data_IF_661516175334
#
_entry.id   IF_661516175334
#
_cell.length_a   1.000
_cell.length_b   1.000
_cell.length_c   1.000
_cell.angle_alpha   90.00
_cell.angle_beta   90.00
_cell.angle_gamma   90.00
#
_symmetry.space_group_name_H-M   'P 1'
#
loop_
_entity.id
_entity.type
_entity.pdbx_description
1 polymer ?
#
# COMPACT_ATOMS: atom_id res chain seq x y z
N UNK A 1 11.44 -23.69 -9.23
CA UNK A 1 11.16 -21.97 -8.96
C UNK A 1 9.87 -22.15 -9.88
N UNK A 2 8.89 -21.79 -9.33
CA UNK A 2 7.50 -21.31 -9.62
C UNK A 2 7.54 -19.92 -10.62
N UNK A 3 7.40 -20.58 -11.29
CA UNK A 3 6.95 -19.67 -12.92
C UNK A 3 6.25 -18.43 -12.71
N UNK A 4 5.35 -18.40 -11.55
CA UNK A 4 4.71 -17.06 -11.02
C UNK A 4 5.08 -15.75 -10.17
N UNK A 5 6.51 -16.55 -9.90
CA UNK A 5 7.16 -14.98 -9.55
C UNK A 5 7.91 -14.28 -10.68
N UNK A 6 7.93 -14.35 -11.85
CA UNK A 6 8.43 -13.10 -12.94
C UNK A 6 7.86 -12.10 -13.83
N UNK A 7 6.24 -12.42 -13.69
CA UNK A 7 5.32 -11.58 -13.99
C UNK A 7 5.95 -10.16 -13.38
N UNK A 8 6.75 -9.57 -12.72
CA UNK A 8 7.30 -8.18 -12.34
C UNK A 8 7.51 -7.35 -13.38
N UNK A 9 6.66 -7.37 -14.31
CA UNK A 9 6.39 -6.56 -15.69
C UNK A 9 5.96 -5.22 -15.03
N UNK A 10 6.75 -4.46 -14.55
CA UNK A 10 6.66 -3.31 -13.87
C UNK A 10 7.30 -2.26 -14.90
N UNK A 11 6.66 -1.40 -15.92
CA UNK A 11 7.39 -1.00 -16.61
C UNK A 11 6.56 0.63 -16.31
N UNK A 12 7.73 1.59 -16.91
CA UNK A 12 7.38 3.49 -16.74
C UNK A 12 6.07 3.33 -16.98
N UNK A 13 5.60 4.29 -16.51
CA UNK A 13 4.11 4.73 -16.71
C UNK A 13 3.27 3.55 -17.14
N UNK A 14 2.73 2.48 -16.06
CA UNK A 14 2.32 1.21 -15.98
C UNK A 14 1.68 2.13 -14.65
N UNK A 15 0.23 2.03 -14.85
CA UNK A 15 -0.85 2.74 -14.20
C UNK A 15 -1.14 2.36 -12.72
N UNK A 16 -0.35 0.92 -11.93
CA UNK A 16 -0.46 0.40 -11.30
C UNK A 16 0.39 -0.56 -10.59
N UNK A 17 1.08 -0.45 -9.38
CA UNK A 17 2.16 -1.97 -8.88
C UNK A 17 1.50 -2.89 -8.57
N UNK A 18 1.59 -4.27 -8.55
CA UNK A 18 1.34 -5.38 -7.74
C UNK A 18 2.42 -5.50 -6.65
N UNK A 19 1.41 -5.41 -5.97
CA UNK A 19 1.61 -5.95 -4.39
C UNK A 19 1.79 -6.91 -3.89
N UNK A 20 2.56 -7.93 -3.57
CA UNK A 20 2.29 -9.22 -2.70
C UNK A 20 1.51 -9.08 -1.25
N UNK A 21 0.52 -9.63 -0.61
CA UNK A 21 0.23 -9.94 0.58
C UNK A 21 1.05 -10.54 1.58
N UNK A 22 1.85 -10.93 1.06
CA UNK A 22 2.70 -12.19 2.04
C UNK A 22 3.68 -10.94 2.49
N UNK A 23 4.59 -9.80 1.19
CA UNK A 23 5.33 -8.89 1.46
C UNK A 23 4.72 -8.23 2.53
N UNK A 24 3.57 -7.63 2.30
CA UNK A 24 3.53 -6.45 3.37
C UNK A 24 2.75 -7.25 4.95
N UNK A 25 2.86 -8.70 4.52
CA UNK A 25 3.08 -9.25 5.98
C UNK A 25 3.62 -9.47 6.62
N UNK A 26 5.28 -9.29 5.93
CA UNK A 26 6.74 -9.41 6.70
C UNK A 26 6.72 -8.47 6.97
N UNK A 27 6.47 -7.18 5.75
CA UNK A 27 6.97 -5.66 6.43
C UNK A 27 6.30 -5.34 7.92
N UNK A 28 4.70 -5.61 7.98
CA UNK A 28 4.27 -5.06 9.18
C UNK A 28 4.83 -6.35 10.49
N UNK A 29 5.04 -7.33 10.45
CA UNK A 29 6.46 -8.59 11.36
C UNK A 29 7.58 -7.14 11.64
N UNK A 30 8.31 -6.47 10.94
CA UNK A 30 9.53 -6.19 10.71
C UNK A 30 9.22 -5.12 11.78
N UNK A 31 9.74 -5.28 13.05
CA UNK A 31 9.59 -3.72 13.91
C UNK A 31 11.19 -2.99 13.94
N UNK A 32 11.81 -3.29 13.00
CA UNK A 32 13.23 -2.73 12.67
C UNK A 32 12.71 -1.48 11.85
N UNK A 33 11.89 -1.67 11.11
CA UNK A 33 11.66 -0.08 10.11
C UNK A 33 10.54 0.83 11.06
N UNK A 34 10.87 2.09 10.84
CA UNK A 34 10.30 3.29 11.05
C UNK A 34 9.04 3.46 10.36
N UNK A 35 7.95 3.70 10.80
CA UNK A 35 6.27 4.22 10.49
C UNK A 35 6.33 5.69 10.70
N UNK A 36 6.96 5.76 11.73
CA UNK A 36 6.28 7.57 12.08
C UNK A 36 6.18 8.56 11.23
N UNK A 37 5.92 8.08 10.02
CA UNK A 37 5.64 9.83 8.91
C UNK A 37 3.97 10.34 8.83
N UNK A 38 3.86 11.03 8.07
CA UNK A 38 2.80 11.73 7.98
C UNK A 38 2.20 11.53 6.55
N UNK A 39 3.38 10.99 5.48
CA UNK A 39 2.50 10.07 4.12
C UNK A 39 1.63 9.72 3.74
N UNK A 40 1.73 8.56 4.52
CA UNK A 40 -0.07 7.66 4.97
C UNK A 40 0.17 6.41 3.95
N UNK A 41 1.40 6.55 2.93
CA UNK A 41 1.34 5.68 2.25
C UNK A 41 1.61 3.87 2.75
N UNK A 42 2.05 3.54 3.93
CA UNK A 42 1.96 2.87 4.62
C UNK A 42 0.58 1.93 5.25
N UNK A 43 0.25 3.33 5.54
CA UNK A 43 -1.27 2.75 6.29
C UNK A 43 -1.93 2.66 5.33
N UNK A 44 -1.95 2.87 3.81
CA UNK A 44 -2.98 3.25 2.79
C UNK A 44 -2.68 1.68 2.21
N UNK A 45 -1.75 1.29 1.89
CA UNK A 45 -0.98 0.30 1.52
C UNK A 45 -1.71 -1.26 2.23
N UNK A 46 -1.47 -1.19 3.91
CA UNK A 46 -1.76 -2.07 4.79
C UNK A 46 -3.57 -2.31 4.87
N UNK A 47 -4.31 -1.26 4.32
CA UNK A 47 -5.70 -1.33 4.38
C UNK A 47 -5.98 -2.13 3.38
N UNK A 48 -5.12 -1.80 1.88
CA UNK A 48 -5.61 -2.29 0.25
C UNK A 48 -5.11 -3.76 0.61
N UNK A 49 -4.06 -4.21 1.72
CA UNK A 49 -3.72 -5.58 1.89
C UNK A 49 -4.72 -6.55 1.99
N UNK A 50 -5.90 -5.78 3.53
CA UNK A 50 -6.69 -6.81 3.74
C UNK A 50 -8.15 -6.31 3.14
N UNK A 51 -8.31 -5.80 2.40
CA UNK A 51 -9.64 -5.27 1.20
C UNK A 51 -9.85 -6.25 0.47
N UNK A 52 -11.18 -6.64 0.56
CA UNK A 52 -11.87 -7.92 -0.35
C UNK A 52 -11.32 -7.85 -1.69
N UNK A 53 -11.26 -8.68 -2.20
CA UNK A 53 -12.12 -9.27 -3.86
C UNK A 53 -13.13 -9.52 -4.22
N UNK A 54 -13.77 -10.29 -3.34
CA UNK A 54 -15.04 -11.11 -3.64
C UNK A 54 -15.74 -10.51 -2.19
N UNK A 55 -17.40 -10.46 -2.65
CA UNK A 55 -18.23 -10.78 -1.57
C UNK A 55 -18.29 -11.97 -0.53
N UNK A 56 -18.23 -11.31 0.54
CA UNK A 56 -17.46 -12.67 1.87
C UNK A 56 -18.78 -12.10 3.10
N UNK A 57 -18.61 -12.79 3.79
CA UNK A 57 -19.25 -12.90 5.05
C UNK A 57 -18.33 -13.14 6.61
N UNK A 58 -17.91 -11.78 7.46
CA UNK A 58 -17.38 -12.43 8.50
C UNK A 58 -17.81 -12.02 9.96
N UNK A 59 -18.22 -12.88 10.93
CA UNK A 59 -18.10 -12.99 11.74
C UNK A 59 -17.73 -12.51 13.30
N UNK A 60 -18.58 -11.36 13.60
CA UNK A 60 -17.40 -11.05 14.91
C UNK A 60 -18.48 -10.65 15.98
N UNK A 61 -18.31 -11.37 17.23
CA UNK A 61 -18.99 -11.00 18.82
C UNK A 61 -20.48 -11.75 18.25
N UNK A 62 -20.70 -12.77 17.62
CA UNK A 62 -21.49 -13.61 17.50
C UNK A 62 -22.64 -13.00 16.36
N UNK A 63 -22.30 -11.56 15.49
CA UNK A 63 -22.88 -11.40 14.83
C UNK A 63 -22.34 -10.92 13.31
N UNK A 64 -23.02 -11.45 12.23
CA UNK A 64 -22.44 -11.68 10.88
C UNK A 64 -22.72 -10.65 10.12
N UNK A 65 -21.79 -10.10 9.40
CA UNK A 65 -21.44 -8.74 8.24
C UNK A 65 -21.31 -9.50 7.22
N UNK A 66 -22.03 -8.24 6.32
CA UNK A 66 -21.55 -8.75 4.42
C UNK A 66 -20.20 -7.53 4.09
N UNK A 67 -19.20 -8.45 4.00
CA UNK A 67 -17.95 -7.76 3.71
C UNK A 67 -17.80 -7.43 1.98
N UNK A 68 -18.43 -6.29 1.03
CA UNK A 68 -18.09 -5.93 0.13
C UNK A 68 -16.98 -6.09 -0.73
N UNK A 69 -16.43 -6.07 -1.89
CA UNK A 69 -15.13 -5.78 -2.61
C UNK A 69 -14.77 -4.77 -2.04
N UNK A 70 -13.46 -4.36 -1.68
CA UNK A 70 -12.61 -3.15 -1.18
C UNK A 70 -12.94 -2.52 0.03
N UNK A 71 -14.14 -3.56 0.90
CA UNK A 71 -14.36 -3.48 2.09
C UNK A 71 -13.56 -4.14 3.10
N UNK A 72 -13.32 -3.77 4.24
CA UNK A 72 -13.14 -5.00 5.40
C UNK A 72 -13.59 -4.57 6.56
N UNK A 73 -13.80 -5.24 7.71
CA UNK A 73 -14.12 -4.94 9.05
C UNK A 73 -13.09 -5.98 9.93
N UNK A 74 -12.35 -5.21 10.79
CA UNK A 74 -11.70 -5.54 11.81
C UNK A 74 -12.02 -4.67 13.61
N UNK A 75 -11.48 -4.88 14.50
CA UNK A 75 -11.14 -4.68 15.99
C UNK A 75 -10.52 -3.10 15.74
N UNK A 76 -11.05 -2.11 16.10
CA UNK A 76 -10.21 -0.77 16.32
C UNK A 76 -8.34 -1.52 16.84
N UNK A 77 -8.76 -2.60 17.57
CA UNK A 77 -7.62 -2.91 18.54
C UNK A 77 -6.19 -3.30 17.33
N UNK A 78 -6.97 -4.27 15.95
CA UNK A 78 -5.91 -5.09 14.98
C UNK A 78 -5.60 -3.53 14.52
N UNK A 79 -6.70 -2.41 13.74
CA UNK A 79 -5.86 -1.59 13.34
C UNK A 79 -4.48 -0.81 13.94
N UNK A 80 -4.76 -0.74 15.40
CA UNK A 80 -3.64 -0.48 16.19
C UNK A 80 -2.20 -0.86 16.11
N UNK A 81 -2.34 -2.49 16.24
CA UNK A 81 -1.21 -3.28 15.81
C UNK A 81 -0.22 -2.98 14.65
N UNK A 82 -1.27 -3.30 13.53
CA UNK A 82 -0.99 -2.61 11.86
C UNK A 82 -0.67 -1.71 11.46
N UNK A 83 -0.72 -0.25 11.84
CA UNK A 83 -0.15 0.80 12.27
C UNK A 83 0.36 1.04 12.89
N UNK A 84 1.11 0.25 14.23
CA UNK A 84 1.83 -0.08 14.99
C UNK A 84 1.91 1.32 15.87
N UNK A 85 1.36 1.58 15.91
CA UNK A 85 0.16 2.93 16.94
C UNK A 85 -0.08 2.37 18.68
N UNK A 86 0.55 3.32 19.30
CA UNK A 86 0.35 3.67 20.65
C UNK A 86 -0.83 3.11 21.45
N UNK A 87 -1.89 4.11 20.43
CA UNK A 87 -3.42 4.24 21.30
C UNK A 87 -4.73 3.93 19.78
N UNK A 88 -5.71 3.49 20.05
CA UNK A 88 -6.46 3.20 19.26
C UNK A 88 -7.33 4.98 18.48
N UNK A 89 -7.13 5.89 19.42
CA UNK A 89 -7.20 7.47 18.87
C UNK A 89 -6.49 7.95 17.83
N UNK A 90 -5.05 7.07 18.15
CA UNK A 90 -3.65 7.31 16.92
C UNK A 90 -4.20 6.71 15.55
N UNK A 91 -4.78 5.21 15.42
CA UNK A 91 -4.73 4.41 14.22
C UNK A 91 -6.51 5.21 13.62
N UNK A 92 -7.66 5.82 14.51
CA UNK A 92 -8.59 6.43 14.25
C UNK A 92 -8.14 7.94 13.39
N UNK A 93 -7.19 8.40 14.14
CA UNK A 93 -6.78 9.69 13.32
C UNK A 93 -6.11 9.41 11.74
N UNK A 94 -5.26 8.47 11.43
CA UNK A 94 -4.58 8.08 10.72
C UNK A 94 -6.21 7.97 9.53
N UNK A 95 -7.41 7.03 10.02
CA UNK A 95 -8.42 6.74 8.87
C UNK A 95 -8.83 7.71 8.53
N UNK A 96 -9.54 8.88 9.70
CA UNK A 96 -9.78 10.11 9.18
C UNK A 96 -9.21 10.89 8.29
N UNK A 97 -7.71 11.08 8.56
CA UNK A 97 -6.51 11.46 7.26
C UNK A 97 -6.87 11.17 5.98
N UNK A 98 -6.84 9.88 5.89
CA UNK A 98 -6.45 8.98 4.39
C UNK A 98 -8.36 8.93 3.94
N UNK A 99 -9.83 9.42 4.88
CA UNK A 99 -11.05 9.83 4.47
C UNK A 99 -11.09 11.08 3.77
N UNK A 100 -10.33 12.17 5.11
CA UNK A 100 -10.19 13.59 4.26
C UNK A 100 -9.59 13.64 2.94
N UNK A 101 -8.47 12.90 2.34
CA UNK A 101 -8.16 12.66 1.35
C UNK A 101 -8.38 11.75 -0.31
N UNK A 102 -10.00 11.52 0.69
CA UNK A 102 -10.93 10.80 -0.17
C UNK A 102 -10.33 9.34 -0.98
N UNK A 103 -9.26 8.78 0.15
CA UNK A 103 -8.90 7.35 0.08
C UNK A 103 -9.67 6.03 0.32
N UNK A 104 -10.24 6.54 1.25
CA UNK A 104 -10.83 5.73 1.51
C UNK A 104 -12.66 6.01 2.24
N UNK A 105 -13.56 5.10 2.68
CA UNK A 105 -14.26 5.47 3.74
C UNK A 105 -14.52 4.60 4.72
N UNK A 106 -15.19 5.26 6.02
CA UNK A 106 -15.35 3.97 7.48
C UNK A 106 -16.09 4.57 7.95
N UNK A 107 -16.49 3.72 8.65
CA UNK A 107 -17.56 3.51 9.70
C UNK A 107 -17.47 2.72 10.95
N UNK A 108 -17.89 3.54 12.59
CA UNK A 108 -17.59 2.67 13.68
C UNK A 108 -18.53 2.03 13.92
N UNK A 109 -18.45 0.44 14.25
CA UNK A 109 -19.92 -0.18 14.47
C UNK A 109 -19.45 -0.39 15.84
N UNK A 110 -20.13 -1.44 16.73
CA UNK A 110 -20.30 -1.87 18.12
C UNK A 110 -19.99 -1.23 19.32
N UNK A 111 -20.24 -0.03 19.04
CA UNK A 111 -20.31 1.16 20.11
C UNK A 111 -18.74 1.93 19.90
N UNK A 112 -17.90 1.76 18.53
CA UNK A 112 -16.58 1.85 18.19
C UNK A 112 -15.92 1.26 18.32
N UNK A 113 -15.65 0.16 18.49
CA UNK A 113 -15.07 -0.82 19.11
C UNK A 113 -14.34 -1.88 17.40
N UNK A 114 -15.42 -1.43 16.33
CA UNK A 114 -15.55 -1.99 15.21
C UNK A 114 -14.95 -0.80 14.37
N UNK A 115 -14.45 -1.12 13.20
CA UNK A 115 -13.69 -0.57 12.47
C UNK A 115 -14.69 -1.08 10.50
N UNK A 116 -15.22 -1.12 9.70
CA UNK A 116 -15.72 -1.20 8.68
C UNK A 116 -15.06 -0.34 7.80
N UNK A 117 -13.98 -0.38 6.86
CA UNK A 117 -13.84 0.65 5.54
C UNK A 117 -13.93 -0.47 4.74
N UNK A 118 -13.72 1.14 3.58
CA UNK A 118 -14.01 0.66 2.09
C UNK A 118 -12.88 1.53 0.77
N UNK A 119 -11.97 1.18 0.42
CA UNK A 119 -11.06 1.42 -0.36
C UNK A 119 -11.65 2.25 -1.69
N UNK A 120 -11.84 3.34 -1.72
CA UNK A 120 -12.13 3.90 -2.89
C UNK A 120 -11.46 3.79 -4.18
N UNK A 121 -12.21 3.58 -5.20
CA UNK A 121 -11.71 3.18 -6.29
C UNK A 121 -11.49 1.67 -6.44
N UNK A 122 -11.64 0.74 -5.70
CA UNK A 122 -10.88 -0.71 -5.55
C UNK A 122 -10.81 -1.57 -6.59
N UNK A 123 -12.51 -1.69 -7.15
CA UNK A 123 -12.98 -2.43 -8.52
C UNK A 123 -12.01 -1.85 -9.51
N UNK A 124 -11.92 -0.24 -10.00
CA UNK A 124 -11.02 -0.16 -10.82
C UNK A 124 -9.52 -0.44 -11.55
N UNK A 125 -9.27 -1.14 -10.31
CA UNK A 125 -7.68 -1.76 -10.80
C UNK A 125 -7.44 -2.90 -9.84
N UNK A 126 -9.06 -3.80 -9.00
CA UNK A 126 -8.44 -4.77 -8.53
C UNK A 126 -9.85 -5.83 -8.66
N UNK A 127 -10.04 -5.98 -10.16
CA UNK A 127 -11.11 -6.90 -11.10
C UNK A 127 -10.85 -8.59 -10.41
N UNK A 128 -12.06 -9.13 -10.18
CA UNK A 128 -11.65 -10.38 -9.99
C UNK A 128 -11.32 -11.05 -11.35
N UNK A 129 -11.95 -10.43 -12.47
CA UNK A 129 -12.10 -10.87 -13.90
C UNK A 129 -10.82 -11.21 -14.57
N UNK A 130 -9.80 -10.24 -14.01
CA UNK A 130 -8.40 -10.38 -14.45
C UNK A 130 -7.56 -11.17 -13.92
N UNK A 131 -7.63 -12.16 -13.08
CA UNK A 131 -6.84 -12.78 -12.39
C UNK A 131 -7.26 -14.43 -12.77
N UNK A 132 -6.25 -15.19 -13.55
CA UNK A 132 -5.94 -16.29 -13.38
C UNK A 132 -5.85 -16.68 -11.65
N UNK A 133 -6.69 -18.09 -11.59
CA UNK A 133 -6.76 -18.26 -10.22
C UNK A 133 -5.47 -18.36 -9.36
N UNK A 134 -5.31 -18.19 -8.00
CA UNK A 134 -4.65 -18.07 -7.50
C UNK A 134 -3.92 -19.48 -7.15
N UNK A 135 -2.48 -19.30 -6.79
CA UNK A 135 -2.06 -20.73 -6.46
C UNK A 135 -2.96 -21.07 -5.71
N UNK A 136 -3.08 -21.89 -5.01
CA UNK A 136 -3.80 -22.30 -3.27
C UNK A 136 -2.38 -22.24 -2.32
N UNK A 137 -1.11 -21.73 -2.19
CA UNK A 137 0.12 -21.83 -1.63
C UNK A 137 -0.38 -20.32 -1.42
N UNK A 138 -0.38 -19.01 -2.14
CA UNK A 138 0.02 -18.14 -2.66
C UNK A 138 -1.09 -16.78 -1.58
N UNK A 139 -0.87 -16.31 -0.77
CA UNK A 139 -1.93 -15.38 0.01
C UNK A 139 -2.42 -14.48 -0.87
N UNK A 140 -2.01 -13.88 -2.26
CA UNK A 140 -2.68 -13.63 -3.51
C UNK A 140 -1.84 -11.78 -3.17
N UNK A 141 -1.94 -11.38 -4.25
CA UNK A 141 -1.60 -9.82 -4.77
C UNK A 141 -3.08 -8.82 -4.30
N UNK A 142 -2.58 -7.48 -4.48
CA UNK A 142 -3.71 -6.68 -5.27
C UNK A 142 -2.51 -5.44 -5.74
N UNK A 143 -3.61 -4.68 -6.42
CA UNK A 143 -2.86 -3.53 -7.37
C UNK A 143 -3.09 -2.06 -6.50
N UNK A 144 -2.01 -1.65 -6.73
CA UNK A 144 -1.92 -0.40 -5.95
C UNK A 144 -1.46 0.67 -7.12
N UNK A 145 -2.43 1.67 -7.01
CA UNK A 145 -2.33 3.00 -7.91
C UNK A 145 -1.12 3.60 -7.69
N UNK A 146 -0.33 3.56 -9.30
CA UNK A 146 1.29 4.74 -8.91
C UNK A 146 0.61 6.39 -8.59
N UNK A 147 -0.84 6.83 -9.33
CA UNK A 147 -1.06 7.55 -9.18
C UNK A 147 -1.13 7.90 -7.13
N UNK A 148 -2.00 7.06 -6.80
CA UNK A 148 -2.32 7.32 -5.23
C UNK A 148 -1.48 7.01 -4.48
N UNK A 149 0.05 6.32 -4.58
CA UNK A 149 1.35 6.17 -4.10
C UNK A 149 1.81 7.75 -3.89
N UNK A 150 2.08 8.40 -5.36
CA UNK A 150 2.96 9.38 -5.21
C UNK A 150 1.84 10.71 -4.78
N UNK A 151 0.76 10.72 -4.84
CA UNK A 151 -0.10 12.22 -3.92
C UNK A 151 0.00 11.54 -2.66
N UNK A 152 0.00 10.33 -2.10
CA UNK A 152 0.62 9.85 -0.41
C UNK A 152 1.74 10.59 -0.65
N UNK A 153 2.97 10.23 -1.29
CA UNK A 153 4.34 10.55 -0.77
C UNK A 153 4.45 11.99 -0.65
N UNK A 154 3.85 12.71 -1.73
CA UNK A 154 4.09 14.09 -1.87
C UNK A 154 3.04 14.98 -0.27
N UNK A 155 2.14 14.21 -0.29
CA UNK A 155 1.66 14.77 1.04
C UNK A 155 2.31 15.50 2.09
N UNK A 156 3.04 14.66 2.55
CA UNK A 156 3.70 14.51 3.83
C UNK A 156 5.12 13.74 3.79
N UNK A 157 5.56 14.25 5.09
CA UNK A 157 6.86 13.60 5.41
C UNK A 157 6.73 11.79 5.65
N UNK A 158 7.60 11.00 4.32
CA UNK A 158 7.61 9.73 4.57
C UNK A 158 8.62 9.39 6.10
N UNK A 159 7.99 8.16 6.56
CA UNK A 159 8.62 7.20 7.71
C UNK A 159 9.46 6.29 6.44
N UNK A 160 10.20 5.31 6.89
CA UNK A 160 11.30 4.44 6.28
C UNK A 160 10.52 3.52 5.77
N UNK A 161 9.60 3.24 6.32
CA UNK A 161 8.48 2.21 5.50
C UNK A 161 8.15 2.88 4.27
N UNK A 162 7.23 4.33 4.36
CA UNK A 162 7.04 4.87 3.33
C UNK A 162 8.22 4.85 2.39
N UNK A 163 9.08 5.13 2.50
CA UNK A 163 10.50 5.44 1.69
C UNK A 163 10.64 3.65 0.94
N UNK A 164 10.85 2.94 1.49
CA UNK A 164 11.04 1.24 1.01
C UNK A 164 9.68 1.07 0.47
N UNK A 165 8.35 1.31 0.64
CA UNK A 165 7.31 1.23 -0.32
C UNK A 165 7.74 1.97 -1.70
N UNK A 166 7.94 3.41 -1.60
CA UNK A 166 7.63 4.08 -2.46
C UNK A 166 9.06 3.83 -3.65
N UNK A 167 9.82 3.21 -2.71
CA UNK A 167 11.34 2.35 -3.98
C UNK A 167 10.66 0.85 -4.66
N UNK A 168 10.16 0.03 -3.70
CA UNK A 168 9.50 -0.91 -4.27
C UNK A 168 8.05 -0.58 -5.51
N UNK A 169 7.26 0.35 -5.10
CA UNK A 169 6.52 0.92 -6.37
C UNK A 169 7.19 1.11 -7.97
N UNK A 170 8.34 2.17 -7.61
CA UNK A 170 8.66 2.73 -8.87
C UNK A 170 10.07 1.40 -9.06
N UNK A 171 9.96 0.00 -8.65
CA UNK A 171 11.23 -1.28 -9.26
C UNK A 171 10.08 -1.29 -10.67
N UNK A 172 11.21 -1.11 -12.04
CA UNK A 172 10.79 -1.51 -12.98
C UNK A 172 11.69 -2.97 -13.62
N UNK A 173 11.16 -3.66 -14.61
CA UNK A 173 11.53 -4.72 -14.62
C UNK A 173 11.54 -4.80 -16.47
N UNK A 174 12.70 -5.24 -17.01
CA UNK A 174 12.25 -5.64 -18.68
C UNK A 174 11.48 -4.21 -19.34
N UNK A 175 11.89 -2.95 -18.94
CA UNK A 175 11.39 -1.89 -19.56
C UNK A 175 12.85 -1.14 -20.71
N UNK A 176 12.37 -0.86 -21.92
CA UNK A 176 13.20 -0.39 -22.65
C UNK A 176 13.49 0.82 -23.22
N UNK A 177 12.79 1.69 -21.65
CA UNK A 177 13.22 3.34 -21.39
C UNK A 177 14.35 3.12 -20.37
N UNK A 178 14.47 1.88 -19.60
CA UNK A 178 15.28 1.96 -18.34
C UNK A 178 16.45 1.38 -18.62
N UNK A 179 17.42 1.42 -19.12
CA UNK A 179 18.74 0.73 -19.00
C UNK A 179 18.90 -0.26 -17.93
N UNK A 180 19.80 -1.77 -18.19
CA UNK A 180 20.02 -2.23 -16.90
C UNK A 180 18.74 -3.03 -15.96
N UNK A 181 17.54 -2.61 -16.97
CA UNK A 181 16.50 -3.30 -16.01
C UNK A 181 15.86 -4.27 -16.99
N UNK A 182 16.76 -5.01 -18.20
CA UNK A 182 16.86 -6.15 -18.89
C UNK A 182 17.46 -7.00 -18.25
N UNK A 183 18.63 -6.97 -17.10
CA UNK A 183 19.46 -7.77 -16.48
C UNK A 183 18.73 -8.04 -15.08
N UNK A 184 17.82 -6.83 -14.58
CA UNK A 184 17.06 -7.41 -13.16
C UNK A 184 16.62 -6.13 -12.88
N UNK A 185 15.80 -6.21 -11.69
CA UNK A 185 14.57 -4.98 -11.18
C UNK A 185 15.89 -3.64 -10.94
N UNK A 186 15.26 -2.69 -11.64
CA UNK A 186 16.04 -1.41 -11.05
C UNK A 186 15.08 -0.34 -10.28
N UNK A 187 15.00 0.46 -9.68
CA UNK A 187 14.24 1.84 -9.23
C UNK A 187 14.14 2.41 -10.31
N UNK A 188 13.36 3.08 -10.63
CA UNK A 188 13.56 4.36 -11.78
C UNK A 188 12.38 5.61 -11.19
N UNK A 189 12.91 6.34 -10.94
CA UNK A 189 12.05 7.64 -10.36
C UNK A 189 12.09 8.81 -11.13
N UNK A 190 10.85 9.77 -11.30
CA UNK A 190 11.08 10.67 -12.23
C UNK A 190 10.66 12.15 -11.27
N UNK A 191 10.91 12.92 -11.35
CA UNK A 191 10.69 14.16 -11.03
C UNK A 191 9.41 14.78 -11.36
N UNK A 192 9.11 16.13 -11.05
CA UNK A 192 8.12 16.62 -11.13
C UNK A 192 7.65 16.99 -12.57
N UNK A 193 9.58 17.59 -13.64
CA UNK A 193 9.26 17.46 -14.76
C UNK A 193 9.39 16.59 -15.81
N UNK A 194 9.18 15.47 -14.78
CA UNK A 194 9.59 14.37 -15.58
C UNK A 194 10.73 13.55 -15.79
N UNK A 195 11.87 14.27 -15.68
CA UNK A 195 13.63 13.95 -15.70
C UNK A 195 13.41 12.28 -14.85
N UNK A 196 14.51 11.67 -14.96
CA UNK A 196 14.97 10.68 -13.57
C UNK A 196 15.49 11.56 -12.66
N UNK A 197 15.20 10.76 -11.33
CA UNK A 197 15.51 11.26 -9.45
C UNK A 197 17.32 10.64 -9.96
N UNK A 198 17.86 11.48 -9.70
CA UNK A 198 19.36 10.86 -9.35
C UNK A 198 20.31 11.17 -8.33
N UNK A 199 19.73 11.55 -7.36
CA UNK A 199 20.58 12.23 -6.14
C UNK A 199 19.72 12.18 -4.91
N UNK A 200 20.63 12.10 -3.81
CA UNK A 200 19.87 12.16 -2.36
C UNK A 200 18.98 13.42 -1.99
N UNK A 201 19.40 14.54 -2.88
CA UNK A 201 18.74 16.00 -2.30
C UNK A 201 17.45 15.59 -2.63
N UNK A 202 16.95 15.37 -4.17
CA UNK A 202 15.95 14.64 -4.80
C UNK A 202 14.73 13.77 -4.15
N UNK A 203 15.20 12.88 -3.69
CA UNK A 203 14.85 11.96 -2.48
C UNK A 203 14.31 12.33 -1.58
N UNK A 204 15.19 13.82 -0.83
CA UNK A 204 15.03 14.49 0.49
C UNK A 204 13.78 14.92 0.07
N UNK A 205 13.22 15.78 -1.50
CA UNK A 205 12.82 16.70 -1.38
C UNK A 205 11.49 15.56 -1.70
N UNK A 206 11.48 14.99 -2.45
CA UNK A 206 10.10 13.71 -2.58
C UNK A 206 10.01 13.02 -1.21
N UNK A 207 10.67 13.01 -0.42
CA UNK A 207 10.21 12.18 1.04
C UNK A 207 9.92 13.32 1.75
N UNK A 208 9.72 14.20 1.69
CA UNK A 208 9.91 15.09 2.78
C UNK A 208 10.81 15.17 4.14
N UNK A 209 12.20 14.72 3.48
CA UNK A 209 12.71 14.51 5.24
C UNK A 209 14.45 15.11 4.86
N UNK A 210 15.41 15.30 5.31
CA UNK A 210 16.74 16.49 4.88
C UNK A 210 17.80 14.75 4.06
N UNK A 211 18.48 15.76 3.47
CA UNK A 211 19.17 14.91 2.67
C UNK A 211 20.57 13.75 3.25
N UNK A 212 20.27 14.07 4.94
CA UNK A 212 21.25 13.11 5.60
C UNK A 212 20.36 11.65 5.86
N UNK A 213 19.55 12.12 5.96
CA UNK A 213 18.17 10.87 6.15
C UNK A 213 17.78 10.11 4.88
N UNK A 214 17.85 10.76 3.90
CA UNK A 214 17.59 9.98 2.38
C UNK A 214 18.87 9.47 2.27
N UNK A 215 19.75 9.26 2.69
CA UNK A 215 21.12 8.82 1.91
C UNK A 215 21.85 7.77 3.09
#
# INVERSE_FOLDING_TARGET
>A
MSEYQLELKQIVDYPRCRIYRQFIGLLMKDKSIRVGGTSGLYHFTVLSCFANFRTSYKRIDGISYTIYPGEWLCRVSELTEWFRTRFQHQALAILRELQDRHLITYTLLGRGRLVKFKIKGWCKYNRVLEYNAPCQKDTGFFFLPISVANELVSAGRCSVMDAMLDLWINTVYNDTQVQGSEVGPVVYMRNGTGSPLIGYAELAQRWGVSKATAG
#
